data_IF_179463489527
#
_entry.id   IF_179463489527
#
_cell.length_a   1.000
_cell.length_b   1.000
_cell.length_c   1.000
_cell.angle_alpha   90.00
_cell.angle_beta   90.00
_cell.angle_gamma   90.00
#
_symmetry.space_group_name_H-M   'P 1'
#
loop_
_entity.id
_entity.type
_entity.pdbx_description
1 polymer ?
#
# COMPACT_ATOMS: atom_id res chain seq x y z
N UNK A 1 9.01 2.28 -2.36
CA UNK A 1 8.43 2.07 -3.34
C UNK A 1 6.96 3.26 -3.71
N UNK A 2 6.58 3.09 -4.86
CA UNK A 2 5.32 4.19 -5.37
C UNK A 2 4.49 3.12 -6.11
N UNK A 3 2.84 3.09 -5.79
CA UNK A 3 2.38 2.26 -6.51
C UNK A 3 1.20 2.83 -7.01
N UNK A 4 0.17 2.94 -7.87
CA UNK A 4 -0.53 3.97 -8.39
C UNK A 4 -1.80 3.10 -9.08
N UNK A 5 -2.60 2.87 -8.50
CA UNK A 5 -3.87 2.64 -8.96
C UNK A 5 -5.14 3.44 -8.94
N UNK A 6 -6.27 2.38 -9.41
CA UNK A 6 -7.96 3.49 -9.47
C UNK A 6 -8.85 2.11 -8.62
N UNK A 7 -9.52 2.17 -7.67
CA UNK A 7 -10.41 1.91 -7.19
C UNK A 7 -11.83 2.33 -6.79
N UNK A 8 -12.64 1.56 -6.50
CA UNK A 8 -14.37 1.49 -6.99
C UNK A 8 -14.84 1.33 -6.17
N UNK A 9 -16.04 1.46 -5.12
CA UNK A 9 -16.81 0.91 -4.15
C UNK A 9 -16.64 -0.27 -3.87
N UNK A 10 -16.34 -0.79 -3.22
CA UNK A 10 -16.10 -2.25 -2.37
C UNK A 10 -14.71 -3.01 -2.58
N UNK A 11 -13.71 -2.06 -3.59
CA UNK A 11 -12.29 -2.53 -4.14
C UNK A 11 -11.45 -2.07 -2.28
N UNK A 12 -10.07 -2.64 -2.49
CA UNK A 12 -9.74 -2.30 -1.54
C UNK A 12 -8.05 -2.77 -1.69
N UNK A 13 -7.36 -2.41 -0.85
CA UNK A 13 -5.73 -2.62 -0.93
C UNK A 13 -5.74 -3.36 0.64
N UNK A 14 -4.64 -4.06 0.65
CA UNK A 14 -4.05 -4.97 1.89
C UNK A 14 -2.45 -4.32 1.54
N UNK A 15 -2.10 -4.12 2.98
CA UNK A 15 -0.46 -3.60 2.75
C UNK A 15 -0.16 -4.35 4.16
N UNK A 16 0.70 -4.99 3.72
CA UNK A 16 1.50 -6.33 4.54
C UNK A 16 3.05 -6.84 4.79
N UNK A 17 3.83 -7.07 5.72
CA UNK A 17 5.04 -7.34 5.37
C UNK A 17 5.23 -8.11 4.62
N UNK A 18 6.55 -8.07 3.61
CA UNK A 18 7.34 -8.82 2.71
C UNK A 18 7.23 -10.33 3.70
N UNK A 19 7.06 -11.39 3.37
CA UNK A 19 7.14 -12.29 4.12
C UNK A 19 9.30 -12.85 4.09
N UNK A 20 9.69 -12.30 3.58
CA UNK A 20 11.22 -12.36 3.13
C UNK A 20 11.77 -11.45 4.34
N UNK A 21 10.68 -10.74 5.02
CA UNK A 21 11.89 -9.97 6.00
C UNK A 21 12.09 -10.29 7.17
N UNK A 22 13.43 -10.29 7.63
CA UNK A 22 13.34 -11.35 8.81
C UNK A 22 12.69 -10.48 10.18
N UNK A 23 12.07 -11.61 10.79
CA UNK A 23 11.64 -11.63 11.79
C UNK A 23 12.02 -10.54 12.94
N UNK A 24 13.27 -10.38 13.26
CA UNK A 24 13.66 -9.19 14.32
C UNK A 24 14.12 -7.63 13.38
N UNK A 25 13.63 -7.49 12.53
CA UNK A 25 13.42 -6.48 11.77
C UNK A 25 13.25 -4.95 12.99
N UNK A 26 13.86 -4.30 12.93
CA UNK A 26 12.96 -3.78 14.19
C UNK A 26 11.76 -2.93 13.60
N UNK A 27 10.34 -2.46 14.12
CA UNK A 27 9.73 -2.30 13.44
C UNK A 27 10.35 -0.45 12.97
N UNK A 28 10.86 0.61 13.68
CA UNK A 28 11.31 1.41 13.36
C UNK A 28 11.86 1.52 12.03
N UNK A 29 12.90 0.37 11.45
CA UNK A 29 13.73 0.78 10.58
C UNK A 29 11.95 0.81 8.90
N UNK A 30 10.97 0.04 9.08
CA UNK A 30 9.98 -0.26 8.33
C UNK A 30 9.22 1.08 8.12
N UNK A 31 9.77 2.41 8.95
CA UNK A 31 8.68 4.14 8.96
C UNK A 31 9.96 4.72 8.80
N UNK A 32 11.11 4.90 9.58
CA UNK A 32 12.18 6.12 9.49
C UNK A 32 12.30 6.42 8.41
N UNK A 33 12.56 5.86 6.91
CA UNK A 33 12.82 6.71 6.28
C UNK A 33 11.32 7.04 4.90
N UNK A 34 10.47 6.13 5.30
CA UNK A 34 9.42 6.27 4.30
C UNK A 34 8.02 6.00 5.11
N UNK A 35 7.27 6.85 5.99
CA UNK A 35 5.73 6.76 6.28
C UNK A 35 4.93 5.79 5.00
N UNK A 36 4.04 5.26 5.25
CA UNK A 36 3.18 4.93 4.76
C UNK A 36 2.54 6.07 4.14
N UNK A 37 2.26 6.13 3.00
CA UNK A 37 1.45 7.60 2.33
C UNK A 37 0.55 7.33 1.68
N UNK A 38 -0.94 7.63 1.17
CA UNK A 38 -1.81 7.35 0.66
C UNK A 38 -2.35 8.62 0.21
N UNK A 39 -2.40 8.54 -1.14
CA UNK A 39 -2.64 9.86 -1.57
C UNK A 39 -3.87 9.97 -2.77
N UNK A 40 -4.59 10.36 -2.47
CA UNK A 40 -6.08 10.71 -3.51
C UNK A 40 -5.67 11.71 -4.87
N UNK A 41 -5.60 11.40 -5.77
CA UNK A 41 -4.94 11.92 -7.12
C UNK A 41 -6.12 12.94 -7.88
N UNK A 42 -6.87 12.15 -8.03
CA UNK A 42 -8.31 12.25 -8.26
C UNK A 42 -9.49 11.02 -8.48
N UNK A 43 -10.69 11.78 -8.23
CA UNK A 43 -11.86 11.42 -7.81
C UNK A 43 -12.91 11.69 -9.28
N UNK A 44 -13.05 10.78 -10.05
CA UNK A 44 -13.80 10.70 -11.05
C UNK A 44 -15.57 9.78 -10.88
N UNK A 45 -16.23 10.52 -11.13
CA UNK A 45 -17.94 9.54 -10.93
C UNK A 45 -17.15 8.46 -9.06
N UNK A 46 -17.43 7.39 -9.73
CA UNK A 46 -17.08 6.19 -8.70
C UNK A 46 -15.91 5.74 -8.24
N UNK A 47 -14.82 6.31 -9.07
CA UNK A 47 -13.65 6.35 -9.53
C UNK A 47 -12.02 6.84 -8.84
N UNK A 48 -12.10 6.53 -7.40
CA UNK A 48 -10.98 6.92 -7.17
C UNK A 48 -9.46 6.63 -7.45
N UNK A 49 -8.32 7.35 -7.93
CA UNK A 49 -7.42 7.56 -8.59
C UNK A 49 -6.39 7.91 -7.40
N UNK A 50 -5.49 6.36 -6.82
CA UNK A 50 -5.02 6.90 -5.79
C UNK A 50 -3.26 6.40 -5.92
N UNK A 51 -2.44 6.97 -4.99
CA UNK A 51 -1.46 6.47 -4.66
C UNK A 51 -1.06 5.73 -3.61
N UNK A 52 -0.52 4.74 -3.06
CA UNK A 52 0.26 4.37 -1.96
C UNK A 52 1.65 4.39 -2.26
N UNK A 53 2.62 5.08 -1.42
CA UNK A 53 4.37 5.59 -0.45
C UNK A 53 4.57 4.51 0.30
N UNK A 54 5.54 3.32 0.44
CA UNK A 54 5.50 2.49 1.43
C UNK A 54 6.99 2.30 1.35
N UNK A 55 7.54 1.80 2.26
CA UNK A 55 8.82 1.06 2.49
C UNK A 55 8.64 0.02 1.62
N UNK A 56 9.83 -0.40 0.97
CA UNK A 56 9.75 -1.79 0.03
C UNK A 56 9.44 -2.84 0.36
N UNK A 57 9.81 -3.06 2.24
CA UNK A 57 9.59 -3.97 2.53
C UNK A 57 8.31 -4.40 2.97
N UNK A 58 7.06 -3.51 2.60
CA UNK A 58 5.99 -3.55 2.45
C UNK A 58 5.30 -4.12 1.31
N UNK A 59 4.28 -5.45 1.36
CA UNK A 59 3.51 -5.51 -0.02
C UNK A 59 2.24 -5.00 0.00
N UNK A 60 2.05 -4.24 -1.07
CA UNK A 60 0.70 -3.88 -1.63
C UNK A 60 0.31 -4.59 -2.63
N UNK A 61 -1.23 -5.45 -1.64
CA UNK A 61 -1.73 -6.09 -2.70
C UNK A 61 -3.72 -5.54 -2.73
N UNK A 62 -3.69 -6.25 -4.20
CA UNK A 62 -5.42 -5.76 -4.30
C UNK A 62 -6.05 -6.78 -3.24
N UNK A 63 -7.33 -6.30 -2.75
CA UNK A 63 -8.14 -7.23 -1.68
C UNK A 63 -8.86 -8.14 -2.39
N UNK A 64 -8.88 -7.75 -4.11
CA UNK A 64 -10.26 -8.54 -4.69
C UNK A 64 -9.87 -9.91 -5.73
N UNK A 65 -7.91 -10.00 -5.11
CA UNK A 65 -7.21 -11.06 -5.48
C UNK A 65 -7.34 -12.06 -4.38
N UNK A 66 -8.05 -11.97 -3.59
CA UNK A 66 -8.22 -13.60 -2.44
C UNK A 66 -7.02 -13.65 -1.29
N UNK A 67 -6.07 -12.62 -1.12
CA UNK A 67 -5.34 -12.66 -0.04
C UNK A 67 -5.97 -12.26 1.85
#
# INVERSE_FOLDING_TARGET
MMFLCTRKPGQGMLITLDETLPWRTPVGLLFADTPIKIMVHQVINEDVRLSIRAHPSLRILSKELGY
#
